data_IF_082447667739
#
_entry.id   IF_082447667739
#
_cell.length_a   1.000
_cell.length_b   1.000
_cell.length_c   1.000
_cell.angle_alpha   90.00
_cell.angle_beta   90.00
_cell.angle_gamma   90.00
#
_symmetry.space_group_name_H-M   'P 1'
#
loop_
_entity.id
_entity.type
_entity.pdbx_description
1 polymer ?
#
# COMPACT_ATOMS: atom_id res chain seq x y z
N UNK A 1 -37.00 3.64 -14.47
CA UNK A 1 -35.75 2.59 -13.03
C UNK A 1 -35.08 2.88 -12.06
N UNK A 2 -35.39 2.25 -11.09
CA UNK A 2 -35.26 2.90 -9.26
C UNK A 2 -33.86 1.75 -9.11
N UNK A 3 -32.81 1.63 -9.67
CA UNK A 3 -31.92 1.12 -9.16
C UNK A 3 -31.15 1.19 -7.34
N UNK A 4 -32.40 1.53 -6.58
CA UNK A 4 -31.95 1.79 -5.22
C UNK A 4 -31.79 0.63 -4.51
N UNK A 5 -30.75 -0.03 -4.03
CA UNK A 5 -30.72 -0.69 -2.73
C UNK A 5 -30.72 -0.19 -1.61
N UNK A 6 -31.42 -0.64 -0.58
CA UNK A 6 -31.99 -0.24 0.62
C UNK A 6 -31.18 -0.67 1.38
N UNK A 7 -30.40 0.50 2.20
CA UNK A 7 -29.76 0.36 3.43
C UNK A 7 -30.04 -0.35 4.45
N UNK A 8 -31.10 -0.36 5.29
CA UNK A 8 -31.41 -1.29 5.88
C UNK A 8 -31.91 -2.63 5.98
N UNK A 9 -31.90 -3.10 4.69
CA UNK A 9 -32.07 -4.66 4.27
C UNK A 9 -30.73 -5.11 3.99
N UNK A 10 -29.96 -4.07 3.41
CA UNK A 10 -28.38 -4.26 2.94
C UNK A 10 -27.64 -3.98 3.88
N UNK A 11 -27.40 -4.16 5.01
CA UNK A 11 -26.26 -3.11 5.94
C UNK A 11 -25.24 -4.02 5.90
N UNK A 12 -24.64 -5.63 5.30
CA UNK A 12 -23.07 -5.76 5.41
C UNK A 12 -22.45 -5.41 3.80
N UNK A 13 -23.22 -4.90 2.88
CA UNK A 13 -23.33 -4.66 1.24
C UNK A 13 -22.42 -2.91 1.74
N UNK A 14 -23.17 -1.86 2.41
CA UNK A 14 -22.80 -0.35 2.45
C UNK A 14 -21.91 -0.77 3.07
N UNK A 15 -21.89 -1.44 4.40
CA UNK A 15 -20.84 -1.63 5.52
C UNK A 15 -19.16 -2.29 4.77
N UNK A 16 -19.59 -2.53 3.91
CA UNK A 16 -18.07 -3.44 2.81
C UNK A 16 -17.76 -2.12 1.99
N UNK A 17 -18.66 -1.91 1.21
CA UNK A 17 -18.43 -1.12 0.01
C UNK A 17 -18.35 0.57 0.58
N UNK A 18 -18.60 0.93 1.57
CA UNK A 18 -18.50 2.50 1.80
C UNK A 18 -17.65 3.15 3.01
N UNK A 19 -18.32 1.97 4.01
CA UNK A 19 -17.19 2.29 5.95
C UNK A 19 -15.96 1.86 5.45
N UNK A 20 -15.71 0.60 5.32
CA UNK A 20 -14.76 -0.32 5.47
C UNK A 20 -13.47 0.15 3.81
N UNK A 21 -14.28 0.27 2.64
CA UNK A 21 -13.63 0.46 1.88
C UNK A 21 -12.97 1.82 2.07
N UNK A 22 -13.37 2.79 2.21
CA UNK A 22 -13.43 4.03 2.64
C UNK A 22 -12.32 4.31 3.40
N UNK A 23 -12.27 3.36 4.52
CA UNK A 23 -11.05 3.22 5.88
C UNK A 23 -10.02 2.94 5.12
N UNK A 24 -10.34 1.87 4.58
CA UNK A 24 -8.61 1.45 3.71
C UNK A 24 -8.18 2.47 2.74
N UNK A 25 -8.97 3.05 2.32
CA UNK A 25 -8.21 4.11 1.17
C UNK A 25 -7.76 5.18 1.73
N UNK A 26 -8.06 6.18 2.73
CA UNK A 26 -7.83 6.84 3.60
C UNK A 26 -6.76 5.77 4.47
N UNK A 27 -6.21 5.17 4.72
CA UNK A 27 -5.42 4.41 5.35
C UNK A 27 -4.15 4.60 4.33
N UNK A 28 -4.17 3.87 2.99
CA UNK A 28 -3.70 3.56 1.87
C UNK A 28 -2.91 5.32 1.33
N UNK A 29 -4.50 6.27 1.36
CA UNK A 29 -3.20 7.40 1.22
C UNK A 29 -2.41 8.21 2.26
N UNK A 30 -2.61 8.06 3.00
CA UNK A 30 -1.82 8.23 4.25
C UNK A 30 -0.82 7.73 4.15
N UNK A 31 -0.43 6.10 3.90
CA UNK A 31 0.90 5.61 3.89
C UNK A 31 1.54 5.95 2.70
N UNK A 32 0.87 5.77 1.62
CA UNK A 32 1.36 6.68 0.01
C UNK A 32 2.33 7.58 -0.01
N UNK A 33 1.33 8.48 0.82
CA UNK A 33 1.65 10.02 0.87
C UNK A 33 3.16 10.17 2.19
N UNK A 34 3.33 9.04 3.50
CA UNK A 34 4.30 9.20 3.99
C UNK A 34 5.53 8.34 2.97
N UNK A 35 5.41 7.57 2.00
CA UNK A 35 5.76 6.91 1.37
C UNK A 35 6.72 8.04 0.23
N UNK A 36 5.53 8.64 -0.07
CA UNK A 36 6.39 9.92 -1.25
C UNK A 36 7.37 10.68 -0.13
N UNK A 37 6.80 11.22 1.24
CA UNK A 37 7.25 12.28 1.74
C UNK A 37 8.65 11.85 2.17
N UNK A 38 8.90 10.59 2.26
CA UNK A 38 10.18 9.95 2.75
C UNK A 38 11.29 10.95 2.00
N UNK A 39 12.66 11.37 2.21
CA UNK A 39 13.63 11.87 1.84
C UNK A 39 14.64 11.22 2.73
N UNK A 40 15.75 10.50 1.43
CA UNK A 40 16.56 9.73 1.73
C UNK A 40 18.11 10.88 1.71
N UNK A 41 18.47 11.59 2.57
CA UNK A 41 19.89 12.40 2.71
C UNK A 41 20.84 11.83 2.22
N UNK A 42 21.66 12.34 0.87
CA UNK A 42 23.07 11.61 0.30
C UNK A 42 23.92 11.50 1.54
N UNK A 43 23.78 12.33 2.56
CA UNK A 43 25.45 12.82 3.33
C UNK A 43 25.11 11.45 4.72
N UNK A 44 23.75 11.74 5.18
CA UNK A 44 23.60 10.93 6.18
C UNK A 44 22.33 9.70 6.21
N UNK A 45 22.03 8.72 5.19
CA UNK A 45 20.98 7.99 4.60
C UNK A 45 20.35 7.05 6.19
N UNK A 46 21.52 6.55 6.88
CA UNK A 46 21.43 6.27 8.37
C UNK A 46 19.93 6.22 8.87
N UNK A 47 19.60 7.33 9.15
CA UNK A 47 18.52 8.07 10.33
C UNK A 47 17.42 8.18 9.66
N UNK A 48 17.14 7.64 8.25
CA UNK A 48 15.88 7.20 7.61
C UNK A 48 15.36 6.33 8.20
N UNK A 49 15.89 4.73 8.49
CA UNK A 49 15.82 3.52 8.32
C UNK A 49 14.62 3.49 9.41
N UNK A 50 14.27 4.02 10.63
CA UNK A 50 13.18 4.25 11.86
C UNK A 50 12.30 4.61 10.80
N UNK A 51 12.05 5.71 10.21
CA UNK A 51 11.48 6.08 9.35
C UNK A 51 10.34 5.46 7.95
N UNK A 52 11.34 4.27 7.91
CA UNK A 52 11.09 3.27 6.58
C UNK A 52 10.31 1.96 7.47
N UNK A 53 11.08 1.88 8.59
CA UNK A 53 10.72 0.57 9.48
C UNK A 53 9.16 1.38 9.89
N UNK A 54 9.01 2.17 10.56
CA UNK A 54 7.68 2.73 10.56
C UNK A 54 6.67 2.35 9.80
N UNK A 55 6.83 2.96 8.23
CA UNK A 55 6.02 3.38 6.97
C UNK A 55 5.72 1.51 7.29
N UNK A 56 6.47 0.61 7.11
CA UNK A 56 6.64 -0.60 6.97
C UNK A 56 5.80 -1.36 7.99
N UNK A 57 5.80 -1.01 8.80
CA UNK A 57 4.78 -1.50 10.17
C UNK A 57 3.42 -1.50 10.08
N UNK A 58 2.76 -0.11 9.23
CA UNK A 58 2.10 0.45 8.85
C UNK A 58 1.21 -0.47 8.06
N UNK A 59 2.19 -0.50 6.92
CA UNK A 59 1.95 -1.25 5.42
C UNK A 59 1.47 -2.53 5.54
N UNK A 60 2.02 -3.24 6.85
CA UNK A 60 1.25 -4.26 7.14
C UNK A 60 0.19 -4.85 7.48
N UNK A 61 0.04 -3.96 8.44
CA UNK A 61 -1.03 -3.69 9.22
C UNK A 61 -2.24 -3.47 7.57
N UNK A 62 -2.33 -2.60 7.26
CA UNK A 62 -2.81 -2.34 6.21
C UNK A 62 -3.11 -3.96 5.24
N UNK A 63 -1.84 -4.41 4.95
CA UNK A 63 -2.34 -5.38 4.04
C UNK A 63 -3.31 -6.71 5.09
N UNK A 64 -2.88 -6.68 6.24
CA UNK A 64 -3.80 -7.77 6.89
C UNK A 64 -5.51 -7.20 6.97
N UNK A 65 -5.65 -5.44 6.74
CA UNK A 65 -6.94 -5.56 7.24
C UNK A 65 -7.74 -5.74 5.79
N UNK A 66 -6.59 -5.55 4.74
CA UNK A 66 -6.96 -5.50 3.11
C UNK A 66 -7.61 -6.85 2.68
N UNK A 67 -6.61 -8.03 3.29
CA UNK A 67 -7.12 -9.17 3.30
C UNK A 67 -8.26 -9.45 3.95
N UNK A 68 -8.41 -8.95 5.13
CA UNK A 68 -10.39 -9.90 5.47
C UNK A 68 -10.83 -8.84 4.46
N UNK A 69 -10.56 -7.55 4.35
CA UNK A 69 -12.19 -6.61 3.52
C UNK A 69 -12.33 -8.00 2.23
N UNK A 70 -11.27 -7.59 1.64
CA UNK A 70 -11.20 -8.49 0.47
C UNK A 70 -11.83 -9.73 0.04
N UNK A 71 -11.32 -10.36 1.09
CA UNK A 71 -12.37 -11.92 1.84
C UNK A 71 -13.65 -11.44 1.60
N UNK A 72 -13.93 -10.49 2.77
CA UNK A 72 -15.60 -10.44 2.68
C UNK A 72 -16.47 -9.87 1.73
N UNK A 73 -15.46 -8.88 0.78
CA UNK A 73 -15.90 -8.67 -0.70
C UNK A 73 -16.32 -9.55 -1.66
N UNK A 74 -15.14 -10.23 -1.54
CA UNK A 74 -15.31 -11.76 -2.48
C UNK A 74 -16.03 -12.75 -2.14
N UNK A 75 -16.72 -13.00 -0.85
CA UNK A 75 -17.57 -13.65 -0.36
C UNK A 75 -19.36 -13.10 -0.58
N UNK A 76 -19.28 -11.68 -0.91
CA UNK A 76 -20.47 -11.15 -1.40
C UNK A 76 -20.71 -11.15 -2.30
N UNK A 77 -19.52 -10.90 -3.27
CA UNK A 77 -19.84 -11.08 -4.81
C UNK A 77 -20.44 -12.55 -5.67
N UNK A 78 -19.99 -13.47 -4.86
CA UNK A 78 -19.76 -14.85 -5.38
C UNK A 78 -21.31 -15.51 -5.18
N UNK A 79 -21.65 -15.46 -3.33
CA UNK A 79 -23.12 -15.25 -3.06
C UNK A 79 -24.02 -13.99 -2.65
N UNK A 80 -24.01 -13.38 -3.71
CA UNK A 80 -25.02 -11.97 -3.11
C UNK A 80 -26.07 -12.06 -2.33
N UNK A 81 -26.19 -11.46 -0.99
CA UNK A 81 -27.18 -12.06 -0.11
C UNK A 81 -27.82 -10.27 -0.17
N UNK A 82 -28.35 -10.20 -1.05
CA UNK A 82 -29.56 -8.40 -1.64
C UNK A 82 -30.98 -9.13 -0.76
N UNK A 83 -31.22 -7.83 0.14
CA UNK A 83 -32.49 -7.73 0.21
C UNK A 83 -33.59 -6.66 -0.61
N UNK A 84 -34.44 -7.35 -1.29
CA UNK A 84 -35.26 -6.46 -2.44
C UNK A 84 -36.20 -6.48 -2.03
N UNK A 85 -37.05 -5.62 -2.69
CA UNK A 85 -38.60 -4.78 -2.11
C UNK A 85 -39.09 -5.31 -3.34
N UNK A 86 -40.84 -5.92 -2.89
CA UNK A 86 -41.51 -6.09 -4.15
C UNK A 86 -41.73 -5.07 -5.18
N UNK A 87 -41.43 -5.60 -6.22
CA UNK A 87 -41.46 -5.27 -7.74
C UNK A 87 -40.04 -4.49 -7.97
N UNK A 88 -39.19 -4.38 -7.49
CA UNK A 88 -37.44 -4.56 -7.93
C UNK A 88 -37.17 -5.32 -9.08
N UNK A 89 -36.35 -4.55 -10.00
CA UNK A 89 -35.44 -5.25 -10.66
C UNK A 89 -34.35 -6.26 -9.94
N UNK A 90 -34.90 -7.15 -9.96
CA UNK A 90 -33.38 -8.08 -8.97
C UNK A 90 -32.43 -8.08 -9.90
N UNK A 91 -32.51 -8.66 -11.27
CA UNK A 91 -31.56 -8.58 -12.12
C UNK A 91 -30.58 -7.87 -12.12
N UNK A 92 -31.16 -6.51 -12.66
CA UNK A 92 -30.71 -5.08 -12.61
C UNK A 92 -29.91 -4.76 -11.45
N UNK A 93 -30.30 -4.80 -10.46
CA UNK A 93 -30.22 -5.02 -8.99
C UNK A 93 -28.80 -5.50 -8.51
N UNK A 94 -29.06 -6.65 -8.76
CA UNK A 94 -27.81 -7.50 -8.58
C UNK A 94 -26.30 -7.29 -9.48
N UNK A 95 -26.79 -7.12 -10.91
CA UNK A 95 -25.62 -6.73 -11.75
C UNK A 95 -25.07 -5.70 -11.56
N UNK A 96 -25.98 -3.94 -11.18
CA UNK A 96 -25.37 -3.04 -10.84
C UNK A 96 -24.04 -3.12 -9.46
N UNK A 97 -24.54 -3.71 -8.50
CA UNK A 97 -24.02 -3.26 -7.26
C UNK A 97 -23.04 -4.27 -6.88
N UNK A 98 -23.05 -5.92 -7.70
CA UNK A 98 -21.79 -6.32 -7.82
C UNK A 98 -21.15 -6.34 -9.20
N UNK A 99 -21.67 -5.29 -9.81
CA UNK A 99 -20.26 -4.53 -10.60
C UNK A 99 -19.24 -3.36 -10.06
N UNK A 100 -19.83 -2.85 -8.91
CA UNK A 100 -19.33 -1.91 -8.31
C UNK A 100 -18.53 -2.63 -7.42
N UNK A 101 -18.78 -3.26 -6.73
CA UNK A 101 -17.95 -4.12 -5.69
C UNK A 101 -17.02 -4.83 -6.46
N UNK A 102 -17.26 -5.33 -7.31
CA UNK A 102 -15.86 -5.81 -8.35
C UNK A 102 -14.99 -4.68 -8.55
N UNK A 103 -15.53 -3.81 -9.17
CA UNK A 103 -14.70 -2.78 -9.18
C UNK A 103 -13.68 -2.08 -8.12
N UNK A 104 -14.44 -1.76 -7.03
CA UNK A 104 -13.68 -1.42 -6.31
C UNK A 104 -13.14 -2.96 -5.46
N UNK A 105 -13.09 -4.38 -5.38
CA UNK A 105 -12.20 -5.08 -5.58
C UNK A 105 -10.83 -4.82 -6.48
N UNK A 106 -11.21 -4.80 -7.90
CA UNK A 106 -10.03 -4.41 -8.47
C UNK A 106 -9.28 -3.24 -8.32
N UNK A 107 -9.19 -1.99 -8.00
CA UNK A 107 -9.23 -0.86 -7.71
C UNK A 107 -7.95 -1.61 -6.25
N UNK A 108 -8.65 -1.81 -5.39
CA UNK A 108 -7.94 -1.57 -4.37
C UNK A 108 -6.73 -3.07 -4.09
N UNK A 109 -7.25 -4.10 -4.81
CA UNK A 109 -5.83 -4.82 -5.65
C UNK A 109 -4.48 -4.45 -5.91
N UNK A 110 -5.24 -3.22 -7.29
CA UNK A 110 -4.32 -2.77 -7.76
C UNK A 110 -3.35 -1.69 -6.73
N UNK A 111 -4.12 -1.01 -6.34
CA UNK A 111 -3.43 0.18 -4.96
C UNK A 111 -2.84 -0.65 -4.16
N UNK A 112 -3.05 -1.82 -3.54
CA UNK A 112 -2.15 -2.42 -2.66
C UNK A 112 -0.49 -2.82 -3.22
N UNK A 113 -0.93 -3.48 -4.45
CA UNK A 113 0.30 -3.38 -5.39
C UNK A 113 1.24 -2.35 -5.61
N UNK A 114 0.29 -1.24 -5.85
CA UNK A 114 1.09 -0.05 -6.30
C UNK A 114 1.89 0.33 -5.21
N UNK A 115 1.28 -0.02 -3.95
CA UNK A 115 2.01 1.06 -2.80
C UNK A 115 2.99 0.28 -2.29
N UNK A 116 3.01 -1.30 -2.35
CA UNK A 116 3.90 -1.97 -1.95
C UNK A 116 5.20 -1.78 -3.10
N UNK A 117 5.11 -1.26 -4.33
CA UNK A 117 6.07 -1.18 -5.16
C UNK A 117 7.02 0.41 -4.84
N UNK A 118 5.67 1.02 -4.40
CA UNK A 118 6.57 2.67 -4.15
C UNK A 118 7.46 2.47 -3.04
N UNK A 119 7.19 1.90 -2.24
CA UNK A 119 8.08 0.93 -0.94
C UNK A 119 9.13 0.92 -1.18
N UNK A 120 8.88 -0.49 -1.99
CA UNK A 120 10.24 -1.29 -2.36
C UNK A 120 10.97 -0.55 -3.28
N UNK A 121 10.79 0.55 -4.27
CA UNK A 121 11.34 1.53 -4.53
C UNK A 121 12.13 2.28 -3.79
N UNK A 122 11.23 3.01 -2.90
CA UNK A 122 12.15 3.47 -1.61
C UNK A 122 13.02 3.03 -0.79
N UNK A 123 12.80 2.17 -0.69
CA UNK A 123 13.91 0.97 0.01
C UNK A 123 15.08 0.30 -1.31
N UNK A 124 14.86 0.39 -1.89
CA UNK A 124 16.21 0.21 -2.66
C UNK A 124 17.01 1.45 -2.82
N UNK A 125 16.28 2.50 -3.28
CA UNK A 125 16.84 3.78 -3.30
C UNK A 125 17.70 4.25 -1.90
N UNK A 126 17.21 3.71 -0.15
CA UNK A 126 17.68 3.71 0.72
C UNK A 126 19.21 2.77 0.27
N UNK A 127 19.05 1.40 0.09
CA UNK A 127 20.00 0.38 0.12
C UNK A 127 21.28 1.28 -0.75
N UNK A 128 20.70 1.58 -1.93
CA UNK A 128 21.73 1.98 -3.03
C UNK A 128 22.76 3.04 -2.31
N UNK A 129 22.06 4.05 -1.89
CA UNK A 129 22.66 5.37 -1.21
C UNK A 129 23.49 5.05 -0.07
N UNK A 130 23.01 3.88 0.79
CA UNK A 130 24.08 3.09 2.04
C UNK A 130 25.26 2.39 1.11
N UNK A 131 25.12 1.56 0.23
CA UNK A 131 26.19 0.68 -0.95
C UNK A 131 27.29 2.22 -1.00
N UNK A 132 26.64 3.18 -1.88
CA UNK A 132 27.79 4.13 -2.38
C UNK A 132 28.31 4.83 -1.04
N UNK A 133 27.79 5.34 -0.25
CA UNK A 133 28.94 5.99 1.22
C UNK A 133 29.82 4.69 1.47
N UNK A 134 29.76 3.36 1.73
CA UNK A 134 30.60 2.26 2.11
C UNK A 134 31.62 2.74 0.77
N UNK A 135 31.29 2.33 -0.64
CA UNK A 135 32.02 2.68 -1.36
C UNK A 135 32.99 3.78 -1.45
N UNK A 136 32.26 4.63 -1.27
CA UNK A 136 33.28 5.74 -1.33
C UNK A 136 34.43 5.75 0.13
N UNK A 137 33.80 5.57 1.36
CA UNK A 137 34.51 5.50 2.55
C UNK A 137 35.49 4.34 2.24
N UNK A 138 35.53 3.18 1.70
CA UNK A 138 36.21 2.50 1.40
C UNK A 138 37.05 2.49 0.24
N UNK A 139 36.86 3.24 -0.80
CA UNK A 139 37.49 3.89 -1.29
C UNK A 139 38.76 5.18 -0.92
N UNK A 140 38.45 6.17 -0.06
CA UNK A 140 39.18 6.66 0.59
C UNK A 140 39.97 6.22 1.40
N UNK A 141 39.42 5.09 2.44
CA UNK A 141 40.85 4.48 3.55
C UNK A 141 41.73 3.81 2.38
N UNK A 142 41.74 3.01 1.10
CA UNK A 142 42.17 2.67 0.96
C UNK A 142 43.22 3.13 -0.07
N UNK A 143 43.24 4.25 -0.42
CA UNK A 143 43.92 5.35 -0.94
C UNK A 143 45.24 5.97 -0.09
N UNK A 144 44.26 6.03 1.46
CA UNK A 144 45.00 6.94 2.24
C UNK A 144 46.23 5.70 3.02
N UNK A 145 45.89 4.27 2.95
CA UNK A 145 46.85 3.06 3.20
C UNK A 145 48.01 3.20 2.31
N UNK A 146 47.28 3.82 0.41
CA UNK A 146 48.65 3.93 -0.74
C UNK A 146 49.60 4.72 -0.44
N UNK A 147 48.90 6.29 0.15
CA UNK A 147 49.71 7.56 0.28
C UNK A 147 50.62 6.43 1.84
N UNK A 148 49.90 6.58 2.71
CA UNK A 148 50.70 6.00 3.74
C UNK A 148 52.02 5.07 3.75
N UNK A 149 51.46 3.68 2.89
CA UNK A 149 52.76 2.56 1.98
C UNK A 149 53.64 3.46 1.69
N UNK A 150 53.29 4.38 0.26
CA UNK A 150 54.34 4.83 -0.47
C UNK A 150 55.11 5.87 0.40
N UNK A 151 54.91 6.62 1.63
CA UNK A 151 55.39 7.18 1.93
C UNK A 151 56.45 6.39 3.30
N UNK A 152 56.30 5.53 3.50
CA UNK A 152 57.53 4.39 4.43
C UNK A 152 58.33 3.99 3.59
N UNK A 153 57.89 3.61 2.06
CA UNK A 153 59.06 3.40 1.33
C UNK A 153 60.15 4.17 0.85
N UNK A 154 59.81 5.41 0.58
CA UNK A 154 60.55 6.14 0.20
C UNK A 154 61.35 7.00 2.09
#
# INVERSE_FOLDING_TARGET
MNLVLDRETNPDYFEIVEKRFTKLMDQWNSINKKIHDAKIPIVVPFRVKGELDEIQKELKALQAAFLEWNQKAGDLLVEPKYGYKKDDNIIAIMVHYSGILKHRISTMNHDMLLIANNYNNKIDQYKSQINFIIAITSFVLTFMGLIIALYTIF
#
